data_IF_892952594193
#
_entry.id   IF_892952594193
#
_cell.length_a   1.000
_cell.length_b   1.000
_cell.length_c   1.000
_cell.angle_alpha   90.00
_cell.angle_beta   90.00
_cell.angle_gamma   90.00
#
_symmetry.space_group_name_H-M   'P 1'
#
loop_
_entity.id
_entity.type
_entity.pdbx_description
1 polymer ?
#
# COMPACT_ATOMS: atom_id res chain seq x y z
N UNK A 1 -11.32 -0.12 2.39
CA UNK A 1 -9.94 -1.20 2.72
C UNK A 1 -10.05 -2.79 2.18
N UNK A 2 -11.05 -3.15 2.06
CA UNK A 2 -11.39 -4.81 1.95
C UNK A 2 -10.94 -5.23 0.42
N UNK A 3 -10.37 -4.51 -0.19
CA UNK A 3 -9.94 -5.05 -1.72
C UNK A 3 -8.64 -6.01 -1.67
N UNK A 4 -8.79 -7.29 -2.25
CA UNK A 4 -7.70 -8.12 -2.36
C UNK A 4 -6.78 -7.74 -2.60
N UNK A 5 -6.72 -6.85 -3.56
CA UNK A 5 -5.52 -6.10 -4.87
C UNK A 5 -5.25 -5.05 -3.49
N UNK A 6 -5.23 -4.44 -2.51
CA UNK A 6 -4.70 -3.32 -1.73
C UNK A 6 -3.99 -4.82 -0.63
N UNK A 7 -4.56 -5.74 -0.44
CA UNK A 7 -3.92 -6.96 0.46
C UNK A 7 -2.71 -7.63 0.24
N UNK A 8 -2.99 -8.01 -1.22
CA UNK A 8 -1.56 -8.24 -2.33
C UNK A 8 -0.49 -6.90 -2.27
N UNK A 9 -0.83 -6.00 -2.45
CA UNK A 9 -0.13 -4.96 -2.33
C UNK A 9 0.98 -4.83 -1.21
N UNK A 10 0.29 -5.42 0.11
CA UNK A 10 1.00 -5.03 1.50
C UNK A 10 1.47 -6.20 1.98
N UNK A 11 1.17 -7.23 1.53
CA UNK A 11 2.04 -8.89 1.46
C UNK A 11 2.93 -8.59 0.78
N UNK A 12 3.16 -8.02 -0.55
CA UNK A 12 4.21 -7.94 -1.13
C UNK A 12 5.21 -7.07 -0.79
N UNK A 13 5.02 -5.41 -0.35
CA UNK A 13 5.61 -4.96 0.48
C UNK A 13 6.34 -5.10 1.88
N UNK A 14 6.02 -6.12 2.21
CA UNK A 14 6.38 -6.68 3.06
C UNK A 14 8.08 -7.31 3.33
N UNK A 15 8.07 -7.47 1.70
CA UNK A 15 10.22 -8.00 1.62
C UNK A 15 10.63 -6.57 1.13
N UNK A 16 10.26 -5.72 1.52
CA UNK A 16 10.76 -4.27 1.35
C UNK A 16 10.52 -3.00 0.94
N UNK A 17 11.37 -1.99 0.22
CA UNK A 17 10.88 -0.98 -0.73
C UNK A 17 11.30 -1.30 -2.46
N UNK A 18 10.09 -1.49 -2.71
CA UNK A 18 9.37 -1.19 -4.32
C UNK A 18 8.98 -0.56 -5.32
N UNK A 19 9.42 -0.21 -6.66
CA UNK A 19 8.66 0.79 -7.40
C UNK A 19 7.53 0.59 -7.61
N UNK A 20 6.66 1.16 -8.05
CA UNK A 20 5.58 0.40 -8.90
C UNK A 20 5.91 -0.50 -9.75
N UNK A 21 6.56 -0.19 -10.90
CA UNK A 21 6.73 -1.55 -11.70
C UNK A 21 6.19 -2.86 -11.19
N UNK A 22 7.56 -3.09 -10.08
CA UNK A 22 7.85 -4.27 -9.31
C UNK A 22 6.11 -4.69 -8.90
N UNK A 23 5.81 -3.99 -8.17
CA UNK A 23 4.56 -4.49 -7.73
C UNK A 23 3.36 -4.60 -8.88
N UNK A 24 3.22 -4.16 -10.09
CA UNK A 24 2.72 -4.47 -11.03
C UNK A 24 2.90 -6.00 -11.70
N UNK A 25 4.36 -5.86 -11.71
CA UNK A 25 4.61 -7.36 -12.67
C UNK A 25 4.48 -8.62 -11.43
N UNK A 26 4.70 -8.20 -10.69
CA UNK A 26 4.44 -9.36 -9.34
C UNK A 26 3.01 -10.07 -9.17
N UNK A 27 1.80 -8.55 -9.01
CA UNK A 27 0.49 -8.71 -8.74
C UNK A 27 -0.13 -9.08 -10.27
N UNK A 28 0.40 -9.01 -11.60
CA UNK A 28 0.08 -8.76 -12.72
C UNK A 28 -1.16 -8.03 -12.74
N UNK A 29 -0.96 -6.55 -12.55
CA UNK A 29 -1.55 -5.67 -12.85
C UNK A 29 -1.10 -4.28 -13.59
N UNK A 30 -2.53 -3.84 -14.40
CA UNK A 30 -2.17 -2.40 -14.83
C UNK A 30 -1.54 -1.59 -13.81
N UNK A 31 -1.12 -0.44 -14.70
CA UNK A 31 -0.32 1.11 -13.48
C UNK A 31 -1.35 1.18 -12.76
N UNK A 32 -2.71 1.87 -13.42
CA UNK A 32 -3.56 2.42 -13.00
C UNK A 32 -4.61 1.95 -11.70
N UNK A 33 -4.62 0.64 -11.63
CA UNK A 33 -5.01 0.05 -10.68
C UNK A 33 -4.05 0.49 -9.88
N UNK A 34 -3.07 -0.25 -9.72
CA UNK A 34 -2.14 -0.41 -8.87
C UNK A 34 -1.74 1.31 -8.05
N UNK A 35 -1.65 2.27 -8.84
CA UNK A 35 -0.96 3.67 -8.28
C UNK A 35 -2.70 3.86 -7.73
N UNK A 36 -3.67 3.79 -8.08
CA UNK A 36 -5.05 4.05 -7.11
C UNK A 36 -5.40 3.54 -5.98
N UNK A 37 -4.42 1.89 -6.00
CA UNK A 37 -4.47 1.09 -4.79
C UNK A 37 -3.15 1.99 -3.72
N UNK A 38 -2.34 2.26 -4.32
CA UNK A 38 -1.20 2.73 -3.68
C UNK A 38 -1.52 4.21 -3.00
N UNK A 39 -2.53 4.84 -3.75
CA UNK A 39 -2.89 5.98 -3.27
C UNK A 39 -3.63 5.89 -1.54
N UNK A 40 -4.76 4.97 -2.19
CA UNK A 40 -5.72 5.09 -0.94
C UNK A 40 -4.99 4.55 0.50
N UNK A 41 -3.82 3.23 0.09
CA UNK A 41 -2.85 3.08 0.95
C UNK A 41 -2.11 3.88 1.75
N UNK A 42 -1.68 4.99 1.27
CA UNK A 42 -0.98 5.73 1.35
C UNK A 42 -1.63 7.19 2.39
N UNK A 43 -3.17 7.22 1.46
CA UNK A 43 -4.15 8.28 2.59
C UNK A 43 -4.50 7.45 3.98
N UNK A 44 -4.44 6.26 4.00
CA UNK A 44 -4.67 5.37 4.76
C UNK A 44 -3.75 5.50 6.32
N UNK A 45 -2.16 5.74 5.72
CA UNK A 45 -1.23 5.89 6.21
C UNK A 45 -0.36 4.19 6.85
N UNK A 46 -0.73 3.64 5.44
CA UNK A 46 -0.18 2.35 5.67
C UNK A 46 1.21 2.04 4.65
N UNK A 47 1.16 2.89 3.85
CA UNK A 47 2.40 2.63 2.93
C UNK A 47 2.74 4.14 2.96
N UNK A 48 4.65 4.33 3.02
CA UNK A 48 5.12 5.40 2.83
C UNK A 48 5.86 5.74 1.58
N UNK A 49 5.65 6.57 0.42
CA UNK A 49 5.85 6.96 -0.72
C UNK A 49 7.36 7.39 -0.73
N UNK A 50 8.78 7.09 -1.49
CA UNK A 50 9.83 7.74 -1.77
C UNK A 50 9.90 7.50 -2.93
N UNK A 51 10.46 9.31 -3.68
CA UNK A 51 10.61 9.41 -4.67
C UNK A 51 11.94 9.28 -5.30
N UNK A 52 12.48 8.96 -6.26
CA UNK A 52 13.62 8.71 -6.59
C UNK A 52 14.02 8.80 -8.17
N UNK A 53 14.43 10.40 -8.94
CA UNK A 53 14.11 10.70 -10.03
C UNK A 53 12.63 10.71 -10.43
N UNK A 54 12.51 9.97 -11.72
CA UNK A 54 11.09 9.34 -11.85
C UNK A 54 10.24 8.68 -11.59
N UNK A 55 10.82 7.74 -10.60
CA UNK A 55 10.38 6.70 -9.96
C UNK A 55 9.78 6.77 -8.44
N UNK A 56 8.37 6.43 -8.08
CA UNK A 56 8.23 6.12 -7.12
C UNK A 56 8.37 4.77 -6.15
N UNK A 57 8.79 4.77 -5.08
CA UNK A 57 9.41 3.24 -4.69
C UNK A 57 7.89 3.62 -3.14
N UNK A 58 7.63 2.41 -2.73
CA UNK A 58 6.88 2.12 -2.00
C UNK A 58 7.12 1.24 -0.96
N UNK A 59 6.98 1.07 0.19
CA UNK A 59 7.28 0.60 1.60
C UNK A 59 6.06 0.52 2.37
N UNK A 60 6.28 -0.28 3.74
CA UNK A 60 5.42 -0.50 4.37
C UNK A 60 4.98 0.57 5.57
N UNK A 61 4.65 0.98 5.66
CA UNK A 61 4.59 2.45 7.22
C UNK A 61 5.14 1.75 8.42
N UNK A 62 6.03 2.40 9.18
CA UNK A 62 6.12 1.61 10.61
C UNK A 62 5.34 1.90 11.60
N UNK A 63 3.84 2.49 11.29
CA UNK A 63 3.02 2.40 12.09
C UNK A 63 1.98 1.91 11.16
N UNK A 64 2.16 0.98 10.39
CA UNK A 64 0.93 0.06 9.48
C UNK A 64 0.36 -0.49 10.37
N UNK A 65 0.49 -1.17 11.90
CA UNK A 65 -0.20 -1.69 12.44
C UNK A 65 -1.16 -0.93 13.00
N UNK A 66 -0.96 0.15 13.77
CA UNK A 66 -1.12 0.97 14.73
C UNK A 66 -2.52 1.82 13.77
N UNK A 67 -1.99 1.56 12.39
CA UNK A 67 -3.12 2.40 11.30
C UNK A 67 -4.31 1.40 11.02
N UNK A 68 -3.99 0.44 10.97
CA UNK A 68 -4.78 -0.96 11.08
C UNK A 68 -6.12 -0.87 12.10
N UNK A 69 -5.74 -0.84 13.27
CA UNK A 69 -5.88 -1.03 14.20
C UNK A 69 -6.60 0.40 14.41
N UNK A 70 -6.56 1.65 14.24
CA UNK A 70 -7.73 2.91 13.88
C UNK A 70 -8.84 2.18 13.30
N UNK A 71 -8.16 2.15 11.84
CA UNK A 71 -9.52 2.28 10.95
C UNK A 71 -10.41 0.33 11.49
N UNK A 72 -9.65 -0.48 12.20
CA UNK A 72 -11.06 -1.15 12.60
C UNK A 72 -11.82 -0.71 13.67
N UNK A 73 -11.58 0.21 14.60
CA UNK A 73 -11.45 0.71 15.21
C UNK A 73 -13.56 1.63 14.72
N UNK A 74 -12.59 2.69 13.62
CA UNK A 74 -13.96 2.94 13.13
C UNK A 74 -15.15 2.76 12.73
N UNK A 75 -14.48 1.18 11.50
CA UNK A 75 -15.78 0.13 11.52
C UNK A 75 -16.65 -0.55 12.24
N UNK A 76 -15.85 -0.71 13.71
CA UNK A 76 -16.87 -1.16 14.82
C UNK A 76 -17.81 -0.48 16.12
N UNK A 77 -16.95 0.58 15.57
CA UNK A 77 -17.97 1.46 16.73
C UNK A 77 -17.66 2.09 17.23
N UNK A 78 -16.62 1.94 18.30
CA UNK A 78 -16.16 2.37 19.76
C UNK A 78 -15.48 3.28 19.95
#
# INVERSE_FOLDING_TARGET
>A
MGDPCRLAILKFLREGEHCVCEIMIALNRPQSSISHHLSILKDAGLVKERKDGKWSYYRLSEGAVIEIINQVKLLVGE
#
